data_IF_682041058351
#
_entry.id   IF_682041058351
#
_cell.length_a   1.000
_cell.length_b   1.000
_cell.length_c   1.000
_cell.angle_alpha   90.00
_cell.angle_beta   90.00
_cell.angle_gamma   90.00
#
_symmetry.space_group_name_H-M   'P 1'
#
loop_
_entity.id
_entity.type
_entity.pdbx_description
1 polymer ?
#
# COMPACT_ATOMS: atom_id res chain seq x y z
N UNK A 1 20.44 9.89 -8.02
CA UNK A 1 19.72 10.75 -6.70
C UNK A 1 18.11 9.58 -6.58
N UNK A 2 18.60 9.16 -5.55
CA UNK A 2 17.73 8.40 -4.28
C UNK A 2 16.21 8.31 -5.22
N UNK A 3 15.92 6.28 -5.43
CA UNK A 3 15.10 5.48 -5.54
C UNK A 3 15.26 4.79 -4.52
N UNK A 4 15.25 4.41 -3.49
CA UNK A 4 15.56 3.62 -2.95
C UNK A 4 14.57 3.91 -1.37
N UNK A 5 12.85 3.87 -1.23
CA UNK A 5 12.26 4.04 -0.63
C UNK A 5 11.28 3.28 -0.61
N UNK A 6 11.06 1.89 -0.05
CA UNK A 6 9.94 0.71 -0.32
C UNK A 6 9.17 1.65 0.69
N UNK A 7 7.96 1.23 -0.19
CA UNK A 7 6.54 1.43 1.11
C UNK A 7 6.07 2.36 2.02
N UNK A 8 6.91 3.68 2.13
CA UNK A 8 6.33 4.91 2.62
C UNK A 8 7.12 5.66 1.78
N UNK A 9 7.13 5.89 0.72
CA UNK A 9 6.66 7.11 -0.61
C UNK A 9 5.33 8.10 0.49
N UNK A 10 5.90 9.22 1.18
CA UNK A 10 4.85 10.17 1.02
C UNK A 10 3.92 10.73 0.14
N UNK A 11 2.31 10.19 0.44
CA UNK A 11 1.42 10.40 -0.37
C UNK A 11 2.33 11.82 -1.65
N UNK A 12 1.83 12.00 -2.71
CA UNK A 12 1.68 12.68 -3.54
C UNK A 12 0.62 13.98 -2.71
N UNK A 13 1.13 15.47 -2.80
CA UNK A 13 0.23 16.12 -2.23
C UNK A 13 -1.15 15.58 -3.32
N UNK A 14 -1.64 15.15 -4.22
CA UNK A 14 -2.18 15.24 -5.70
C UNK A 14 -3.26 14.01 -4.56
N UNK A 15 -2.72 12.95 -4.15
CA UNK A 15 -3.21 11.57 -3.86
C UNK A 15 -3.66 12.08 -2.49
N UNK A 16 -3.07 12.60 -1.26
CA UNK A 16 -3.23 13.13 0.02
C UNK A 16 -4.46 13.74 -0.41
N UNK A 17 -5.15 14.78 -1.41
CA UNK A 17 -6.25 15.02 -1.62
C UNK A 17 -7.26 14.02 -1.80
N UNK A 18 -7.04 13.48 -2.97
CA UNK A 18 -8.14 12.26 -3.02
C UNK A 18 -8.00 11.06 -2.00
N UNK A 19 -7.60 11.05 -1.17
CA UNK A 19 -7.48 10.22 0.26
C UNK A 19 -8.52 11.28 1.60
N UNK A 20 -8.42 12.50 1.47
CA UNK A 20 -9.24 13.24 2.16
C UNK A 20 -10.84 13.09 1.37
N UNK A 21 -11.02 13.38 0.11
CA UNK A 21 -12.01 13.00 -0.53
C UNK A 21 -12.80 11.95 -0.11
N UNK A 22 -11.84 10.52 0.13
CA UNK A 22 -12.39 9.36 0.04
C UNK A 22 -13.16 9.06 1.39
N UNK A 23 -12.26 9.91 2.38
CA UNK A 23 -12.80 9.66 3.96
C UNK A 23 -14.21 10.37 3.98
N UNK A 24 -13.99 11.88 3.78
CA UNK A 24 -15.25 12.91 3.99
C UNK A 24 -15.98 11.66 3.43
N UNK A 25 -16.25 11.12 2.17
CA UNK A 25 -17.87 10.37 1.40
C UNK A 25 -17.88 9.09 2.18
N UNK A 26 -16.49 8.44 3.32
CA UNK A 26 -17.13 7.75 3.86
C UNK A 26 -18.03 8.07 5.41
N UNK A 27 -17.77 8.85 5.56
CA UNK A 27 -18.13 9.89 6.15
C UNK A 27 -19.74 10.04 6.32
N UNK A 28 -20.32 9.66 4.69
CA UNK A 28 -22.03 9.81 4.30
C UNK A 28 -22.40 11.57 4.58
N UNK A 29 -21.69 12.70 3.96
CA UNK A 29 -21.92 13.69 4.25
C UNK A 29 -23.20 13.98 2.99
N UNK A 30 -23.96 14.86 4.05
CA UNK A 30 -25.56 15.30 3.26
C UNK A 30 -25.35 16.14 2.10
N UNK A 31 -24.48 16.80 2.10
CA UNK A 31 -24.39 17.77 0.67
C UNK A 31 -23.36 17.92 0.74
N UNK A 32 -22.84 18.58 -0.62
CA UNK A 32 -21.50 18.67 -0.95
C UNK A 32 -21.09 20.13 -0.41
N UNK A 33 -21.75 20.85 0.45
CA UNK A 33 -21.25 22.15 1.10
C UNK A 33 -21.00 21.19 2.77
N UNK A 34 -21.17 19.84 2.89
CA UNK A 34 -20.90 19.34 4.09
C UNK A 34 -19.48 18.57 3.66
N UNK A 35 -19.46 18.22 3.08
CA UNK A 35 -18.20 17.99 2.44
C UNK A 35 -16.81 18.79 2.23
N UNK A 36 -17.36 19.73 2.06
CA UNK A 36 -16.53 20.54 2.03
C UNK A 36 -16.06 21.29 3.48
N UNK A 37 -17.17 20.83 4.27
CA UNK A 37 -16.61 21.13 5.61
C UNK A 37 -15.86 20.11 6.30
N UNK A 38 -16.03 19.09 5.88
CA UNK A 38 -15.29 18.09 6.59
C UNK A 38 -13.91 18.07 5.69
N UNK A 39 -13.63 18.24 5.02
CA UNK A 39 -12.08 18.53 4.00
C UNK A 39 -11.79 20.04 5.01
N UNK A 40 -12.28 20.79 5.32
CA UNK A 40 -11.96 21.95 5.93
C UNK A 40 -10.76 21.61 7.37
N UNK A 41 -12.28 20.62 7.95
CA UNK A 41 -12.01 19.90 9.64
C UNK A 41 -10.23 19.16 9.20
N UNK A 42 -10.19 18.43 8.20
CA UNK A 42 -8.68 17.87 8.03
C UNK A 42 -7.73 18.89 7.06
N UNK A 43 -7.96 19.57 7.27
CA UNK A 43 -7.00 21.00 7.45
C UNK A 43 -6.58 20.79 5.98
N UNK A 44 -7.84 20.86 5.09
CA UNK A 44 -7.73 21.13 3.29
C UNK A 44 -8.02 22.43 3.06
N UNK A 45 -7.29 23.52 2.90
CA UNK A 45 -8.09 24.49 2.66
C UNK A 45 -8.60 24.78 0.98
N UNK A 46 -10.16 25.35 1.44
CA UNK A 46 -11.21 25.54 0.27
C UNK A 46 -11.54 26.57 -0.03
N UNK A 47 -10.67 26.64 -1.36
CA UNK A 47 -11.13 28.34 -1.81
C UNK A 47 -11.91 28.43 -3.51
N UNK A 48 -12.95 28.93 -3.43
CA UNK A 48 -14.18 29.32 -4.80
C UNK A 48 -13.11 30.42 -6.19
N UNK A 49 -12.74 30.17 -6.94
CA UNK A 49 -12.91 31.09 -7.99
C UNK A 49 -13.35 31.26 -9.08
N UNK A 50 -14.60 31.78 -9.01
CA UNK A 50 -15.40 31.42 -10.28
C UNK A 50 -16.24 30.21 -10.23
N UNK A 51 -16.48 29.59 -10.78
CA UNK A 51 -17.83 27.96 -10.45
C UNK A 51 -17.02 27.21 -10.14
N UNK A 52 -15.36 27.30 -10.33
CA UNK A 52 -14.31 26.24 -9.71
C UNK A 52 -13.78 25.97 -8.59
N UNK A 53 -13.80 24.96 -8.17
CA UNK A 53 -13.24 24.53 -6.11
C UNK A 53 -12.05 24.45 -6.38
N UNK A 54 -11.49 24.63 -5.61
CA UNK A 54 -10.07 24.53 -5.22
C UNK A 54 -9.39 24.01 -4.03
N UNK A 55 -9.26 22.95 -3.55
CA UNK A 55 -8.36 22.69 -2.96
C UNK A 55 -6.60 22.41 -2.61
N UNK A 56 -6.18 22.69 -1.62
CA UNK A 56 -4.98 22.63 -0.94
C UNK A 56 -4.63 21.48 0.04
N UNK A 57 -4.18 20.70 -0.42
CA UNK A 57 -3.63 20.04 0.98
C UNK A 57 -2.55 20.33 2.13
N UNK A 58 -2.78 20.21 3.33
CA UNK A 58 -1.63 21.09 4.33
C UNK A 58 -0.19 20.53 3.56
N UNK A 59 0.09 21.97 3.82
CA UNK A 59 1.81 21.89 3.70
C UNK A 59 2.35 22.66 1.63
N UNK A 60 1.48 22.16 1.21
CA UNK A 60 1.24 21.85 -0.47
C UNK A 60 1.15 23.83 -0.83
N UNK A 61 2.30 24.36 -1.33
CA UNK A 61 2.26 25.35 -1.88
C UNK A 61 1.18 25.34 -3.36
N UNK A 62 0.96 24.74 -4.03
CA UNK A 62 0.39 24.20 -4.96
C UNK A 62 -1.05 24.86 -4.78
N UNK A 63 -2.51 24.58 -5.55
CA UNK A 63 -3.87 24.49 -5.47
C UNK A 63 -4.01 23.77 -6.57
N UNK A 64 -4.90 22.18 -5.92
CA UNK A 64 -5.74 21.57 -7.16
C UNK A 64 -7.18 21.89 -7.53
N UNK A 65 -7.74 21.80 -9.02
CA UNK A 65 -9.21 22.01 -8.95
C UNK A 65 -9.62 20.72 -9.00
N UNK A 66 -10.95 20.44 -8.44
CA UNK A 66 -11.82 19.57 -8.52
C UNK A 66 -12.50 19.08 -9.97
N UNK A 67 -11.22 19.11 -10.62
CA UNK A 67 -11.60 18.92 -12.14
C UNK A 67 -11.26 17.24 -12.20
N UNK A 68 -11.18 16.56 -13.79
CA UNK A 68 -10.65 15.72 -13.96
C UNK A 68 -9.14 15.48 -13.95
N UNK A 69 -8.31 16.56 -13.95
CA UNK A 69 -6.92 16.32 -13.54
C UNK A 69 -7.04 16.21 -12.32
N UNK A 70 -7.52 16.54 -11.15
CA UNK A 70 -7.34 15.71 -10.00
C UNK A 70 -7.48 13.96 -10.09
N UNK A 71 -8.11 13.35 -11.04
CA UNK A 71 -8.81 11.72 -11.01
C UNK A 71 -10.03 11.76 -11.74
N UNK A 72 -10.42 10.82 -12.46
CA UNK A 72 -11.91 10.10 -12.51
C UNK A 72 -12.09 9.85 -11.47
N UNK A 73 -13.66 9.85 -11.34
CA UNK A 73 -14.39 10.19 -9.87
C UNK A 73 -13.88 11.25 -8.77
N UNK A 74 -13.36 12.23 -9.03
CA UNK A 74 -12.70 13.35 -8.36
C UNK A 74 -13.38 14.81 -8.67
N UNK A 75 -13.82 14.86 -9.70
CA UNK A 75 -14.73 16.00 -10.13
C UNK A 75 -15.84 16.29 -9.19
N UNK A 76 -16.13 18.04 -9.57
CA UNK A 76 -17.02 17.99 -8.79
C UNK A 76 -18.86 17.74 -9.38
N UNK A 77 -18.84 17.64 -10.49
CA UNK A 77 -19.83 16.70 -10.61
C UNK A 77 -19.79 15.30 -10.56
N UNK A 78 -19.08 14.78 -10.63
CA UNK A 78 -18.97 13.18 -10.22
C UNK A 78 -18.98 12.96 -8.52
N UNK A 79 -18.86 14.03 -7.92
CA UNK A 79 -18.78 13.54 -6.39
C UNK A 79 -20.27 14.32 -6.00
N UNK A 80 -20.56 15.24 -6.81
CA UNK A 80 -22.25 16.04 -6.39
C UNK A 80 -23.11 14.61 -6.95
N UNK A 81 -22.98 13.80 -8.24
CA UNK A 81 -23.89 12.59 -8.96
C UNK A 81 -23.65 11.70 -7.37
N UNK A 82 -22.29 11.40 -7.01
CA UNK A 82 -22.48 10.44 -5.58
C UNK A 82 -23.44 10.73 -4.70
N UNK A 83 -22.96 12.10 -4.01
CA UNK A 83 -24.09 12.46 -3.00
C UNK A 83 -25.28 12.67 -3.37
N UNK A 84 -25.81 12.58 -4.37
CA UNK A 84 -27.47 12.33 -4.97
C UNK A 84 -27.60 10.29 -5.74
N UNK A 85 -26.63 10.18 -5.05
CA UNK A 85 -26.94 8.36 -5.12
C UNK A 85 -27.08 8.08 -6.61
N UNK A 86 -26.88 9.05 -7.67
CA UNK A 86 -26.85 8.70 -9.03
C UNK A 86 -25.77 7.88 -9.56
N UNK A 87 -24.54 8.00 -8.71
CA UNK A 87 -23.17 6.73 -9.09
C UNK A 87 -22.43 6.29 -7.44
N UNK A 88 -21.92 5.19 -7.51
CA UNK A 88 -21.16 4.76 -6.65
C UNK A 88 -19.43 4.90 -6.37
N UNK A 89 -19.56 6.23 -5.27
CA UNK A 89 -17.86 6.34 -5.69
C UNK A 89 -17.37 5.34 -5.73
N UNK A 90 -16.05 4.71 -6.32
CA UNK A 90 -15.33 3.95 -6.30
C UNK A 90 -13.96 4.35 -5.86
N UNK A 91 -13.30 4.83 -4.63
CA UNK A 91 -12.05 5.71 -4.63
C UNK A 91 -11.19 4.86 -5.80
N UNK A 92 -10.02 5.44 -6.15
CA UNK A 92 -9.27 4.76 -6.96
C UNK A 92 -8.16 4.64 -6.54
N UNK A 93 -8.33 2.94 -6.39
CA UNK A 93 -7.10 1.92 -6.30
C UNK A 93 -6.36 2.37 -6.72
N UNK A 94 -4.97 2.62 -6.29
CA UNK A 94 -3.86 2.81 -7.10
C UNK A 94 -3.28 1.33 -7.07
N UNK A 95 -3.48 1.13 -8.50
CA UNK A 95 -3.35 -0.29 -8.91
C UNK A 95 -1.88 -0.55 -7.88
N UNK A 96 -2.06 -1.67 -7.14
CA UNK A 96 -0.72 -1.95 -6.79
C UNK A 96 0.20 -2.47 -8.00
N UNK A 97 1.47 -1.40 -8.06
CA UNK A 97 1.95 -1.79 -9.25
C UNK A 97 2.63 -3.23 -9.10
N UNK A 98 2.15 -4.05 -9.95
CA UNK A 98 2.67 -5.57 -10.00
C UNK A 98 4.07 -5.23 -10.31
N UNK A 99 5.03 -5.26 -8.82
CA UNK A 99 6.31 -5.12 -9.43
C UNK A 99 6.99 -6.45 -10.00
N UNK A 100 6.91 -6.61 -11.10
CA UNK A 100 7.61 -7.92 -11.58
C UNK A 100 8.52 -7.95 -10.51
N UNK A 101 8.41 -9.66 -10.23
CA UNK A 101 9.23 -10.26 -9.52
C UNK A 101 10.69 -9.74 -9.75
N UNK A 102 11.21 -8.90 -8.65
CA UNK A 102 12.68 -8.32 -9.41
C UNK A 102 13.72 -8.83 -10.02
N UNK A 103 13.69 -9.56 -10.94
CA UNK A 103 14.79 -9.95 -11.63
C UNK A 103 15.98 -9.60 -11.36
N UNK A 104 16.94 -10.36 -10.71
CA UNK A 104 18.19 -9.76 -10.49
C UNK A 104 19.19 -9.11 -11.61
N UNK A 105 18.31 -8.01 -12.33
CA UNK A 105 19.24 -7.35 -13.23
C UNK A 105 19.57 -5.75 -12.69
N UNK A 106 21.30 -6.33 -12.59
CA UNK A 106 22.24 -5.46 -11.79
C UNK A 106 22.27 -4.42 -13.12
N UNK A 107 21.70 -4.42 -13.94
CA UNK A 107 21.90 -4.06 -15.01
C UNK A 107 21.16 -3.43 -16.19
N UNK A 108 20.58 -1.95 -16.52
CA UNK A 108 20.14 -1.42 -17.25
C UNK A 108 20.02 -1.98 -19.06
N UNK A 109 19.29 -2.81 -19.55
CA UNK A 109 18.97 -2.96 -20.69
C UNK A 109 18.63 -2.15 -21.70
N UNK A 110 20.01 -1.24 -22.30
CA UNK A 110 19.71 -0.02 -22.92
C UNK A 110 18.80 -0.42 -23.99
N UNK A 111 19.29 -1.53 -24.82
CA UNK A 111 18.20 -1.66 -26.03
C UNK A 111 16.48 -1.99 -25.94
N UNK A 112 16.66 -2.60 -24.83
CA UNK A 112 15.22 -2.81 -24.10
C UNK A 112 14.47 -1.44 -24.23
N UNK A 113 14.82 -0.40 -23.17
CA UNK A 113 14.50 0.54 -22.73
C UNK A 113 14.29 1.51 -23.80
N UNK A 114 15.47 1.65 -24.99
CA UNK A 114 15.32 2.61 -26.40
C UNK A 114 14.00 1.99 -26.95
N UNK A 115 13.85 0.66 -26.93
CA UNK A 115 12.86 0.37 -27.83
C UNK A 115 11.57 0.41 -27.30
N UNK A 116 11.70 0.70 -25.87
CA UNK A 116 10.18 1.08 -25.18
C UNK A 116 9.95 3.13 -25.31
N UNK A 117 10.94 3.45 -26.19
CA UNK A 117 10.64 4.94 -26.62
C UNK A 117 11.30 5.66 -25.87
N UNK A 118 12.25 5.54 -25.05
CA UNK A 118 13.40 6.46 -24.36
C UNK A 118 14.23 6.59 -25.11
N UNK A 119 14.73 8.29 -25.03
CA UNK A 119 15.88 8.82 -25.97
C UNK A 119 17.02 8.99 -25.28
N UNK A 120 17.60 9.41 -26.47
CA UNK A 120 19.49 9.51 -26.30
C UNK A 120 19.77 9.67 -25.23
N UNK A 121 19.21 10.92 -24.72
CA UNK A 121 19.53 11.17 -22.92
C UNK A 121 19.89 9.74 -21.98
N UNK A 122 18.68 8.54 -21.91
CA UNK A 122 18.61 7.96 -21.34
C UNK A 122 19.44 7.10 -21.24
N UNK A 123 19.97 6.72 -22.96
CA UNK A 123 21.18 6.07 -23.15
C UNK A 123 22.52 6.22 -22.19
N UNK A 124 22.24 7.81 -22.24
CA UNK A 124 23.87 8.38 -21.95
C UNK A 124 23.70 8.16 -20.28
N UNK A 125 22.88 8.30 -19.62
CA UNK A 125 22.55 8.06 -17.99
C UNK A 125 22.66 6.59 -18.18
N UNK A 126 21.60 5.47 -18.62
CA UNK A 126 21.83 4.39 -18.25
C UNK A 126 23.27 3.54 -18.34
N UNK A 127 24.54 4.39 -19.50
CA UNK A 127 25.54 3.62 -19.41
C UNK A 127 26.61 3.87 -18.67
N UNK A 128 26.45 5.14 -18.42
CA UNK A 128 27.24 5.86 -16.75
C UNK A 128 26.59 5.11 -15.30
N UNK A 129 25.23 4.96 -15.31
CA UNK A 129 24.63 3.72 -14.33
C UNK A 129 25.15 2.32 -14.82
N UNK A 130 25.21 1.85 -15.31
CA UNK A 130 25.74 0.05 -15.85
C UNK A 130 27.31 0.16 -15.21
N UNK A 131 28.06 1.55 -15.63
CA UNK A 131 29.21 1.24 -15.23
C UNK A 131 29.81 1.51 -13.85
N UNK A 132 28.80 2.42 -13.13
CA UNK A 132 28.50 2.19 -11.77
C UNK A 132 28.65 0.92 -11.21
N UNK A 133 27.50 0.68 -11.38
CA UNK A 133 26.86 -0.61 -10.86
C UNK A 133 28.20 -1.82 -11.34
N UNK A 134 28.54 -2.14 -12.33
CA UNK A 134 29.25 -2.97 -12.51
C UNK A 134 30.92 -2.66 -11.52
N UNK A 135 31.07 -1.23 -11.54
CA UNK A 135 32.19 -1.15 -10.87
C UNK A 135 31.97 -1.57 -8.99
N UNK A 136 31.10 -1.56 -8.78
CA UNK A 136 30.17 -1.37 -7.39
C UNK A 136 30.06 -3.16 -6.70
N UNK A 137 30.06 -4.15 -8.60
CA UNK A 137 30.08 -5.23 -7.76
C UNK A 137 31.34 -5.68 -8.04
N UNK A 138 32.44 -5.43 -9.00
CA UNK A 138 33.50 -6.11 -9.22
C UNK A 138 34.27 -5.59 -7.70
N UNK A 139 34.31 -4.59 -7.14
CA UNK A 139 34.41 -4.01 -5.56
C UNK A 139 33.60 -5.22 -4.12
N UNK A 140 32.59 -5.10 -4.31
CA UNK A 140 32.32 -5.93 -3.09
C UNK A 140 32.42 -7.73 -3.77
N UNK A 141 32.53 -8.37 -4.95
CA UNK A 141 33.10 -9.24 -4.93
C UNK A 141 34.31 -9.31 -4.79
N UNK A 142 35.50 -8.37 -4.90
CA UNK A 142 36.35 -8.29 -4.72
C UNK A 142 36.77 -8.69 -2.82
N UNK A 143 36.18 -7.10 -2.15
CA UNK A 143 36.30 -7.56 -0.82
C UNK A 143 35.79 -8.40 0.02
N UNK A 144 34.47 -9.20 -0.42
CA UNK A 144 34.11 -10.60 0.06
C UNK A 144 34.72 -12.02 -0.61
N UNK A 145 36.02 -12.07 -0.93
CA UNK A 145 36.55 -12.61 -1.99
C UNK A 145 35.48 -14.16 -2.64
N UNK A 146 35.12 -13.36 -3.42
CA UNK A 146 33.74 -13.83 -4.74
C UNK A 146 34.08 -14.12 -5.73
N UNK A 147 35.49 -13.74 -6.03
CA UNK A 147 35.48 -13.83 -7.46
C UNK A 147 36.57 -15.37 -8.33
N UNK A 148 36.10 -15.97 -7.03
CA UNK A 148 36.36 -17.51 -7.63
C UNK A 148 35.01 -18.27 -7.33
N UNK A 149 34.42 -18.51 -8.44
CA UNK A 149 33.02 -19.60 -8.69
C UNK A 149 32.84 -20.59 -7.79
N UNK A 150 33.72 -21.00 -7.33
CA UNK A 150 33.42 -22.35 -5.99
C UNK A 150 33.33 -21.55 -4.56
N UNK A 151 34.03 -20.28 -4.71
CA UNK A 151 33.65 -19.86 -3.07
C UNK A 151 32.21 -18.85 -2.74
N UNK A 152 31.74 -18.48 -4.57
CA UNK A 152 30.47 -17.73 -4.52
C UNK A 152 29.37 -19.06 -5.07
N UNK A 153 29.60 -19.75 -4.95
CA UNK A 153 28.37 -21.40 -5.01
C UNK A 153 27.91 -21.53 -3.62
N UNK A 154 29.71 -22.17 -2.98
CA UNK A 154 29.62 -22.38 -1.60
C UNK A 154 28.55 -21.29 -0.59
N UNK A 155 28.81 -19.90 -0.79
CA UNK A 155 28.31 -18.91 -0.07
C UNK A 155 26.84 -18.62 -0.54
N UNK A 156 26.50 -18.78 -1.80
CA UNK A 156 25.15 -19.20 -2.27
C UNK A 156 24.20 -20.31 -1.64
N UNK A 157 24.89 -21.60 -1.38
CA UNK A 157 23.92 -22.56 -1.23
C UNK A 157 23.93 -22.61 0.11
N UNK A 158 24.89 -21.60 1.06
CA UNK A 158 24.51 -21.24 2.51
C UNK A 158 24.08 -20.42 2.75
N UNK A 159 23.49 -19.52 1.87
CA UNK A 159 22.54 -18.00 2.06
C UNK A 159 21.31 -18.79 1.69
N UNK A 160 20.70 -19.97 0.83
CA UNK A 160 19.65 -20.29 0.28
C UNK A 160 19.51 -21.19 1.71
N UNK A 161 20.43 -22.15 2.30
CA UNK A 161 19.80 -22.60 3.63
C UNK A 161 19.70 -22.09 4.52
N UNK A 162 20.29 -20.97 4.93
CA UNK A 162 19.64 -19.95 6.24
C UNK A 162 18.58 -19.35 5.90
N UNK A 163 18.26 -18.79 4.53
CA UNK A 163 16.96 -18.67 3.78
C UNK A 163 15.77 -19.05 4.06
N UNK A 164 16.09 -20.81 3.78
CA UNK A 164 15.11 -21.87 3.74
C UNK A 164 14.80 -22.09 5.49
N UNK A 165 15.86 -22.10 6.11
CA UNK A 165 15.92 -22.59 7.62
C UNK A 165 14.54 -21.53 8.77
N UNK A 166 15.20 -20.11 8.12
CA UNK A 166 14.83 -18.79 8.56
C UNK A 166 12.52 -18.77 7.85
N UNK A 167 13.05 -19.45 6.72
CA UNK A 167 11.17 -18.94 6.40
C UNK A 167 10.69 -20.25 6.56
N UNK A 168 11.27 -21.45 7.09
CA UNK A 168 10.22 -22.16 7.78
C UNK A 168 10.24 -21.97 9.38
N UNK A 169 11.11 -21.18 10.12
CA UNK A 169 11.08 -20.71 11.42
C UNK A 169 9.57 -19.65 11.57
N UNK A 170 9.61 -18.73 10.46
CA UNK A 170 8.98 -17.78 10.27
C UNK A 170 7.37 -18.48 10.18
N UNK A 171 7.35 -19.18 8.99
CA UNK A 171 5.61 -20.07 9.00
C UNK A 171 5.80 -21.03 10.26
N UNK A 172 6.74 -21.18 10.61
CA UNK A 172 5.96 -22.09 12.19
C UNK A 172 5.87 -21.33 13.28
N UNK A 173 6.55 -20.30 13.34
CA UNK A 173 6.05 -18.85 14.65
C UNK A 173 4.33 -18.51 13.90
N UNK A 174 4.43 -18.24 12.79
CA UNK A 174 2.90 -17.95 12.32
C UNK A 174 1.50 -18.70 12.23
N UNK A 175 2.14 -19.97 12.18
CA UNK A 175 1.24 -21.14 12.08
C UNK A 175 0.44 -21.21 13.68
N UNK A 176 1.76 -21.10 15.11
CA UNK A 176 1.63 -20.83 16.34
C UNK A 176 0.34 -19.71 16.27
N UNK A 177 0.64 -18.56 15.95
CA UNK A 177 0.00 -17.51 15.94
C UNK A 177 -1.33 -17.89 16.11
N UNK A 178 -2.09 -18.15 15.06
CA UNK A 178 -3.17 -18.44 15.03
C UNK A 178 -3.46 -19.68 15.31
N UNK A 179 -2.86 -20.23 15.86
CA UNK A 179 -3.71 -21.33 16.84
C UNK A 179 -3.52 -20.44 18.15
N UNK A 180 -2.83 -19.68 18.57
CA UNK A 180 -3.18 -18.63 20.26
C UNK A 180 -4.47 -18.19 19.79
N UNK A 181 -4.42 -17.52 18.66
CA UNK A 181 -5.42 -16.83 18.32
C UNK A 181 -7.09 -17.81 18.68
N UNK A 182 -6.81 -18.95 17.85
CA UNK A 182 -8.46 -19.52 17.99
C UNK A 182 -8.43 -20.17 19.49
N UNK A 183 -7.34 -20.47 20.28
CA UNK A 183 -7.55 -20.94 22.15
C UNK A 183 -7.91 -19.20 22.54
N UNK A 184 -7.71 -18.38 22.18
CA UNK A 184 -8.07 -17.20 22.50
C UNK A 184 -9.55 -17.05 22.84
N UNK A 185 -10.06 -17.43 21.40
CA UNK A 185 -11.48 -16.90 21.04
C UNK A 185 -12.33 -18.62 21.71
N UNK A 186 -11.87 -19.75 21.67
CA UNK A 186 -12.35 -20.70 22.82
C UNK A 186 -12.43 -20.25 24.27
N UNK A 187 -11.29 -19.74 24.92
CA UNK A 187 -11.36 -19.39 25.96
C UNK A 187 -12.79 -17.78 26.06
N UNK A 188 -12.45 -16.85 25.26
CA UNK A 188 -13.47 -16.10 25.32
C UNK A 188 -14.97 -16.73 25.15
N UNK A 189 -15.29 -17.34 24.58
CA UNK A 189 -16.84 -17.55 24.10
C UNK A 189 -16.73 -18.96 25.28
N UNK A 190 -16.00 -19.37 25.81
CA UNK A 190 -16.27 -20.78 26.80
C UNK A 190 -16.53 -19.25 28.02
N UNK A 191 -16.10 -18.72 28.74
CA UNK A 191 -16.27 -17.45 29.62
C UNK A 191 -17.82 -16.82 29.42
N UNK A 192 -18.26 -16.41 27.98
CA UNK A 192 -19.12 -15.90 28.17
C UNK A 192 -20.33 -16.80 28.15
N UNK A 193 -20.30 -18.10 27.67
CA UNK A 193 -21.28 -19.40 27.49
C UNK A 193 -21.54 -20.24 28.48
N UNK A 194 -20.70 -20.11 29.50
CA UNK A 194 -20.66 -21.08 30.61
C UNK A 194 -21.90 -20.81 31.88
N UNK A 195 -21.91 -19.42 32.06
CA UNK A 195 -23.15 -19.36 33.00
C UNK A 195 -24.33 -19.15 32.09
N UNK A 196 -24.82 -19.08 31.22
CA UNK A 196 -25.72 -19.79 30.29
C UNK A 196 -26.09 -21.50 30.06
N UNK A 197 -25.05 -21.62 30.05
CA UNK A 197 -25.09 -23.33 29.83
C UNK A 197 -25.33 -23.89 31.42
N UNK A 198 -24.67 -23.66 32.70
CA UNK A 198 -25.18 -23.66 34.09
C UNK A 198 -26.18 -23.71 34.20
N UNK A 199 -26.75 -22.74 33.76
CA UNK A 199 -28.45 -22.64 34.04
C UNK A 199 -29.17 -23.39 33.05
N UNK A 200 -28.88 -23.38 31.92
CA UNK A 200 -29.70 -24.52 30.64
C UNK A 200 -29.42 -26.06 31.84
N UNK A 201 -28.22 -26.12 31.90
CA UNK A 201 -28.50 -27.32 32.62
C UNK A 201 -29.32 -28.11 33.88
N UNK A 202 -29.03 -26.88 34.80
CA UNK A 202 -29.77 -26.63 36.04
C UNK A 202 -31.25 -26.63 35.33
N UNK A 203 -31.98 -26.00 34.55
CA UNK A 203 -33.48 -26.27 34.04
C UNK A 203 -33.90 -27.54 33.55
N UNK A 204 -33.05 -28.39 33.60
CA UNK A 204 -33.24 -29.96 32.75
C UNK A 204 -33.52 -29.85 31.53
N UNK A 205 -32.49 -28.78 30.76
CA UNK A 205 -32.08 -29.35 29.35
C UNK A 205 -33.70 -28.73 28.49
N UNK A 206 -34.21 -27.82 29.22
CA UNK A 206 -35.35 -26.88 28.65
C UNK A 206 -35.47 -26.12 27.28
N UNK A 207 -36.09 -26.91 26.62
CA UNK A 207 -35.74 -25.66 25.14
C UNK A 207 -36.35 -24.55 25.42
N UNK A 208 -36.76 -23.75 26.24
CA UNK A 208 -36.60 -22.20 26.34
C UNK A 208 -35.18 -21.15 26.79
N UNK A 209 -33.84 -22.28 26.39
CA UNK A 209 -32.89 -21.92 26.12
C UNK A 209 -32.05 -21.55 24.29
N UNK A 210 -32.86 -22.33 23.81
CA UNK A 210 -33.27 -22.33 22.09
C UNK A 210 -33.46 -21.12 21.45
N UNK A 211 -32.57 -20.05 21.49
CA UNK A 211 -32.62 -18.89 20.85
C UNK A 211 -32.76 -19.10 19.65
#
# INVERSE_FOLDING_TARGET
YNKWLGDRAKPSHREQLRVMIDQALEQKPADFDGLLKLLTEMGCEVSRRGQAIRLKAPGWKNVARMDEKLGQGYSEDEIRAVLAGEKQHTPRRKDAVSTPTPKVNLMVDIREKLQAGKGAGYARWAKVFNLKQMAQTMNYLTEHGLLEYAVLEEKAAAATTRHNELSAQIKAAETRMAEIATLRTHIINYVKTREVYAAYRKAGYSKKFLA
#
